data_IF_832919528490
#
_entry.id   IF_832919528490
#
_cell.length_a   1.000
_cell.length_b   1.000
_cell.length_c   1.000
_cell.angle_alpha   90.00
_cell.angle_beta   90.00
_cell.angle_gamma   90.00
#
_symmetry.space_group_name_H-M   'P 1'
#
loop_
_entity.id
_entity.type
_entity.pdbx_description
1 polymer ?
#
# COMPACT_ATOMS: atom_id res chain seq x y z
N UNK A 1 44.98 -25.35 -31.17
CA UNK A 1 43.37 -25.70 -31.03
C UNK A 1 42.34 -26.03 -30.13
N UNK A 2 43.21 -26.04 -28.49
CA UNK A 2 42.29 -26.95 -27.99
C UNK A 2 41.86 -25.83 -27.04
N UNK A 3 42.51 -24.27 -26.78
CA UNK A 3 41.79 -23.36 -25.76
C UNK A 3 40.56 -22.49 -26.77
N UNK A 4 39.94 -22.76 -27.09
CA UNK A 4 39.04 -22.18 -28.11
C UNK A 4 37.98 -22.57 -27.63
N UNK A 5 37.93 -24.20 -27.11
CA UNK A 5 36.42 -24.77 -26.83
C UNK A 5 36.09 -24.43 -25.82
N UNK A 6 36.87 -24.39 -24.45
CA UNK A 6 36.29 -23.42 -23.14
C UNK A 6 36.21 -22.26 -22.97
N UNK A 7 36.97 -21.46 -24.05
CA UNK A 7 36.67 -19.87 -24.17
C UNK A 7 35.03 -19.79 -24.31
N UNK A 8 34.96 -20.51 -26.01
CA UNK A 8 34.02 -20.55 -26.05
C UNK A 8 32.42 -21.17 -25.62
N UNK A 9 32.85 -22.19 -24.63
CA UNK A 9 31.57 -22.91 -23.97
C UNK A 9 31.54 -21.84 -22.87
N UNK A 10 32.27 -21.15 -22.21
CA UNK A 10 32.51 -19.97 -20.79
C UNK A 10 31.31 -18.57 -21.30
N UNK A 11 32.00 -18.29 -22.68
CA UNK A 11 30.93 -17.51 -23.29
C UNK A 11 29.56 -17.79 -23.45
N UNK A 12 29.24 -18.97 -24.08
CA UNK A 12 27.67 -19.61 -24.17
C UNK A 12 27.23 -19.50 -22.60
N UNK A 13 27.74 -19.69 -21.58
CA UNK A 13 27.30 -19.85 -20.39
C UNK A 13 26.92 -18.45 -20.03
N UNK A 14 27.88 -17.42 -20.37
CA UNK A 14 27.28 -16.40 -19.63
C UNK A 14 26.56 -15.64 -20.62
N UNK A 15 26.17 -15.92 -22.12
CA UNK A 15 25.20 -15.52 -22.59
C UNK A 15 24.04 -16.29 -22.33
N UNK A 16 24.23 -17.29 -21.99
CA UNK A 16 22.71 -18.22 -21.11
C UNK A 16 22.29 -17.04 -20.15
N UNK A 17 23.20 -17.50 -18.92
CA UNK A 17 23.08 -16.45 -17.62
C UNK A 17 22.10 -14.85 -18.17
N UNK A 18 22.46 -14.27 -19.13
CA UNK A 18 22.22 -13.05 -19.29
C UNK A 18 20.67 -12.86 -19.66
N UNK A 19 20.27 -13.94 -20.19
CA UNK A 19 19.00 -13.90 -21.05
C UNK A 19 17.33 -14.12 -20.00
N UNK A 20 18.15 -13.79 -18.76
CA UNK A 20 16.68 -14.13 -17.39
C UNK A 20 16.18 -12.68 -17.40
N UNK A 21 14.99 -12.30 -18.36
CA UNK A 21 14.41 -10.99 -18.00
C UNK A 21 13.13 -11.72 -17.11
N UNK A 22 13.32 -11.37 -16.05
CA UNK A 22 12.42 -11.38 -14.91
C UNK A 22 11.26 -10.23 -15.33
N UNK A 23 9.98 -11.04 -15.67
CA UNK A 23 8.52 -10.22 -16.24
C UNK A 23 8.69 -9.63 -15.01
N UNK A 24 8.57 -7.91 -15.06
CA UNK A 24 7.61 -7.67 -13.81
C UNK A 24 6.14 -8.42 -13.40
N UNK A 25 6.37 -9.13 -12.57
CA UNK A 25 5.15 -9.25 -11.85
C UNK A 25 3.87 -8.42 -11.85
N UNK A 26 2.92 -8.69 -12.12
CA UNK A 26 1.70 -7.79 -12.17
C UNK A 26 1.57 -6.82 -10.90
N UNK A 27 2.27 -5.60 -10.81
CA UNK A 27 2.61 -4.84 -9.21
C UNK A 27 0.73 -4.90 -8.96
N UNK A 28 0.45 -5.39 -8.36
CA UNK A 28 -1.03 -5.14 -7.26
C UNK A 28 -1.35 -3.87 -7.02
N UNK A 29 -1.78 -2.87 -7.76
CA UNK A 29 -1.22 -1.42 -7.65
C UNK A 29 -2.52 -1.18 -6.68
N UNK A 30 -2.13 -0.92 -5.24
CA UNK A 30 -2.35 -0.75 -4.36
C UNK A 30 -4.08 0.09 -4.76
N UNK A 31 -5.19 -0.69 -4.26
CA UNK A 31 -6.36 -0.18 -4.71
C UNK A 31 -6.42 1.37 -4.43
N UNK A 32 -6.76 2.56 -4.93
CA UNK A 32 -7.16 3.77 -4.58
C UNK A 32 -8.34 3.83 -3.85
N UNK A 33 -8.66 4.75 -3.08
CA UNK A 33 -9.96 5.33 -2.87
C UNK A 33 -10.38 5.63 -4.24
N UNK A 34 -12.14 5.10 -4.76
CA UNK A 34 -12.56 5.91 -6.27
C UNK A 34 -13.17 7.34 -5.85
N UNK A 35 -13.06 7.83 -4.77
CA UNK A 35 -13.62 9.15 -4.29
C UNK A 35 -13.15 9.32 -2.99
N UNK A 36 -12.76 10.41 -2.45
CA UNK A 36 -12.52 11.00 -1.17
C UNK A 36 -13.21 12.13 -0.82
N UNK A 37 -14.21 12.11 0.30
CA UNK A 37 -14.88 13.04 0.73
C UNK A 37 -13.89 13.13 2.21
N UNK A 38 -14.49 14.66 2.35
CA UNK A 38 -13.21 15.61 3.33
C UNK A 38 -14.53 16.50 4.33
N UNK A 39 -14.84 16.12 5.64
CA UNK A 39 -15.87 16.86 5.85
C UNK A 39 -15.33 17.15 7.90
N UNK A 40 -15.41 18.40 8.19
CA UNK A 40 -16.00 18.81 9.63
C UNK A 40 -17.09 17.59 10.28
N UNK A 41 -16.03 17.23 11.62
CA UNK A 41 -17.74 16.76 12.35
C UNK A 41 -17.31 17.30 13.42
N UNK A 42 -18.94 17.54 13.87
CA UNK A 42 -18.91 18.95 14.57
C UNK A 42 -19.82 17.79 16.14
N UNK A 43 -18.99 17.82 16.89
CA UNK A 43 -19.70 17.58 18.20
C UNK A 43 -19.86 18.70 19.90
N UNK A 44 -20.82 18.98 20.08
CA UNK A 44 -21.51 19.47 21.23
C UNK A 44 -21.92 19.05 22.14
N UNK A 45 -21.21 18.14 23.22
CA UNK A 45 -21.47 17.28 24.30
C UNK A 45 -22.59 18.21 25.44
N UNK A 46 -23.42 17.41 25.73
CA UNK A 46 -24.88 17.50 26.20
C UNK A 46 -23.90 17.97 28.13
N UNK A 47 -24.04 19.28 28.30
CA UNK A 47 -23.61 19.84 29.56
C UNK A 47 -24.73 20.19 30.85
N UNK A 48 -25.90 19.39 30.72
CA UNK A 48 -27.12 19.81 31.58
C UNK A 48 -27.99 20.68 31.22
N UNK A 49 -27.65 21.55 30.64
CA UNK A 49 -27.95 22.79 29.96
C UNK A 49 -28.22 22.98 28.58
N UNK A 50 -27.83 23.10 28.51
CA UNK A 50 -27.65 23.05 26.34
C UNK A 50 -28.01 21.72 25.43
N UNK A 51 -29.70 20.95 25.95
CA UNK A 51 -30.36 20.22 25.47
C UNK A 51 -30.87 20.88 23.79
N UNK A 52 -30.79 22.07 23.72
CA UNK A 52 -31.66 22.59 22.31
C UNK A 52 -30.20 22.46 21.71
N UNK A 53 -28.98 22.64 21.79
CA UNK A 53 -27.43 22.59 21.12
C UNK A 53 -26.81 21.66 20.94
N UNK A 54 -27.01 20.58 22.02
CA UNK A 54 -26.44 19.85 21.70
C UNK A 54 -26.21 18.72 20.79
N UNK A 55 -25.54 17.77 20.19
CA UNK A 55 -25.48 16.96 19.35
C UNK A 55 -24.61 15.71 19.71
N UNK A 56 -24.45 15.25 21.67
CA UNK A 56 -24.26 14.16 22.05
C UNK A 56 -24.23 14.80 22.96
N UNK A 57 -24.17 13.32 23.84
CA UNK A 57 -24.38 13.63 25.26
C UNK A 57 -23.74 11.89 26.01
N UNK A 58 -23.32 11.96 27.33
CA UNK A 58 -22.54 10.66 27.97
C UNK A 58 -23.91 10.27 29.01
N UNK A 59 -23.96 8.81 28.50
CA UNK A 59 -25.01 7.77 28.51
C UNK A 59 -23.88 6.89 29.99
N UNK A 60 -23.27 6.86 30.21
CA UNK A 60 -22.47 6.31 31.32
C UNK A 60 -21.21 7.27 31.88
N UNK A 61 -21.15 7.30 33.44
CA UNK A 61 -19.77 7.69 33.64
C UNK A 61 -18.34 7.15 33.45
N UNK A 62 -17.59 7.49 33.70
CA UNK A 62 -16.22 6.87 33.55
C UNK A 62 -16.07 5.44 34.49
N UNK A 63 -15.17 4.54 34.40
CA UNK A 63 -14.85 3.55 35.51
C UNK A 63 -13.98 4.42 36.33
#
# INVERSE_FOLDING_TARGET
MATLKPISTLLLFFLLLSTSAVKPGKRVRAHKPCKKLVFYFHDIIYNGKNAKNATSAIVGAPA
#
